data_IF_591331432030
#
_entry.id   IF_591331432030
#
_cell.length_a   1.000
_cell.length_b   1.000
_cell.length_c   1.000
_cell.angle_alpha   90.00
_cell.angle_beta   90.00
_cell.angle_gamma   90.00
#
_symmetry.space_group_name_H-M   'P 1'
#
loop_
_entity.id
_entity.type
_entity.pdbx_description
1 polymer ?
#
# COMPACT_ATOMS: atom_id res chain seq x y z
N UNK A 1 -1.03 -47.77 19.30
CA UNK A 1 0.25 -46.96 18.95
C UNK A 1 0.61 -46.44 19.65
N UNK A 2 0.40 -46.34 20.90
CA UNK A 2 0.60 -45.39 22.41
C UNK A 2 1.71 -45.11 22.39
N UNK A 3 3.05 -43.81 22.10
CA UNK A 3 4.36 -44.20 22.47
C UNK A 3 5.00 -43.15 22.05
N UNK A 4 4.86 -42.85 20.22
CA UNK A 4 5.50 -41.74 20.32
C UNK A 4 5.06 -40.63 20.31
N UNK A 5 5.03 -39.16 21.07
CA UNK A 5 4.27 -38.05 20.80
C UNK A 5 5.65 -37.34 21.19
N UNK A 6 5.73 -36.31 20.27
CA UNK A 6 6.79 -35.64 20.22
C UNK A 6 6.51 -34.52 20.84
N UNK A 7 6.74 -33.91 21.96
CA UNK A 7 6.68 -32.87 23.01
C UNK A 7 6.72 -31.43 22.10
N UNK A 8 6.52 -31.04 21.49
CA UNK A 8 7.01 -30.01 20.68
C UNK A 8 6.59 -29.24 21.26
N UNK A 9 5.61 -28.88 22.00
CA UNK A 9 4.32 -28.29 22.80
C UNK A 9 5.59 -27.34 24.04
N UNK A 10 5.92 -28.56 24.70
CA UNK A 10 7.21 -28.60 25.64
C UNK A 10 8.31 -27.56 25.20
N UNK A 11 8.67 -27.83 24.27
CA UNK A 11 10.02 -27.36 23.33
C UNK A 11 9.65 -25.80 23.31
N UNK A 12 8.81 -25.56 22.76
CA UNK A 12 7.87 -24.05 22.35
C UNK A 12 8.06 -23.47 23.35
N UNK A 13 6.94 -23.87 24.57
CA UNK A 13 7.20 -23.26 26.08
C UNK A 13 8.29 -22.86 26.58
N UNK A 14 9.52 -23.66 26.62
CA UNK A 14 10.64 -23.74 26.94
C UNK A 14 11.18 -22.78 26.70
N UNK A 15 11.12 -22.27 25.07
CA UNK A 15 11.39 -21.14 24.11
C UNK A 15 10.97 -20.12 24.21
N UNK A 16 10.25 -19.86 24.58
CA UNK A 16 9.04 -18.70 24.81
C UNK A 16 9.26 -18.53 26.03
N UNK A 17 9.70 -19.09 27.19
CA UNK A 17 10.02 -18.83 28.50
C UNK A 17 11.51 -18.04 28.22
N UNK A 18 12.42 -18.50 27.61
CA UNK A 18 13.67 -17.99 27.66
C UNK A 18 13.80 -17.02 26.95
N UNK A 19 12.83 -16.32 25.77
CA UNK A 19 12.80 -15.28 25.12
C UNK A 19 12.19 -14.23 26.17
N UNK A 20 11.14 -14.53 26.82
CA UNK A 20 10.80 -13.59 27.60
C UNK A 20 11.89 -12.94 28.89
N UNK A 21 12.33 -14.22 29.62
CA UNK A 21 13.33 -13.69 30.51
C UNK A 21 14.62 -13.29 29.70
N UNK A 22 15.04 -13.24 28.39
CA UNK A 22 15.97 -12.89 28.21
C UNK A 22 15.90 -11.43 27.04
N UNK A 23 14.78 -11.01 26.47
CA UNK A 23 14.39 -9.97 25.81
C UNK A 23 13.39 -9.20 26.43
N UNK A 24 12.75 -9.06 27.61
CA UNK A 24 11.86 -8.63 27.97
C UNK A 24 11.88 -6.91 27.67
N UNK A 25 13.35 -6.73 27.82
CA UNK A 25 13.59 -5.01 27.58
C UNK A 25 13.09 -4.71 25.65
N UNK A 26 13.48 -5.29 25.02
CA UNK A 26 13.29 -5.39 24.11
C UNK A 26 11.89 -5.30 23.73
N UNK A 27 11.05 -6.00 24.17
CA UNK A 27 9.62 -6.02 24.11
C UNK A 27 9.35 -4.92 24.63
N UNK A 28 9.27 -5.05 25.66
CA UNK A 28 8.49 -3.68 26.42
C UNK A 28 9.02 -2.27 25.44
N UNK A 29 10.07 -1.99 24.73
CA UNK A 29 10.56 -1.12 23.68
C UNK A 29 9.70 -1.53 23.01
N UNK A 30 9.74 -2.20 22.16
CA UNK A 30 8.21 -2.30 20.97
C UNK A 30 7.14 -2.01 21.66
N UNK A 31 6.25 -2.24 22.74
CA UNK A 31 5.28 -2.33 23.61
C UNK A 31 5.02 -0.35 23.38
N UNK A 32 6.25 0.30 24.07
CA UNK A 32 5.91 1.16 23.66
C UNK A 32 5.65 2.62 22.76
N UNK A 33 6.84 1.89 21.89
CA UNK A 33 6.54 2.21 20.18
C UNK A 33 5.27 2.41 19.20
N UNK A 34 4.90 0.83 19.82
CA UNK A 34 3.58 0.13 18.96
C UNK A 34 2.91 1.47 19.85
N UNK A 35 2.63 1.67 21.29
CA UNK A 35 1.33 1.94 21.78
C UNK A 35 1.49 3.69 21.30
N UNK A 36 2.80 4.06 21.34
CA UNK A 36 2.93 5.65 20.91
C UNK A 36 2.33 5.79 19.89
N UNK A 37 2.73 4.95 18.65
CA UNK A 37 2.33 5.03 17.20
C UNK A 37 1.03 4.93 16.80
N UNK A 38 0.12 3.63 17.71
CA UNK A 38 -1.29 3.41 17.11
C UNK A 38 -1.76 4.51 18.10
N UNK A 39 -2.10 4.47 19.68
CA UNK A 39 -2.82 5.59 20.32
C UNK A 39 -2.38 7.47 20.03
N UNK A 40 -0.95 7.51 19.43
CA UNK A 40 -0.72 8.98 19.27
C UNK A 40 -1.67 9.32 18.03
N UNK A 41 -1.62 8.25 16.90
CA UNK A 41 -2.58 8.44 15.63
C UNK A 41 -3.81 8.48 15.66
N UNK A 42 -4.21 7.40 16.58
CA UNK A 42 -5.76 7.52 17.21
C UNK A 42 -6.32 8.70 18.01
N UNK A 43 -4.95 9.74 18.95
CA UNK A 43 -5.96 10.57 19.34
C UNK A 43 -5.53 11.91 18.39
N UNK A 44 -4.12 12.08 17.85
CA UNK A 44 -4.43 13.01 16.61
C UNK A 44 -5.72 12.96 15.72
N UNK A 45 -6.06 11.70 14.99
CA UNK A 45 -7.53 11.49 13.89
C UNK A 45 -8.49 12.22 15.00
N UNK A 46 -8.81 11.56 16.48
CA UNK A 46 -10.38 12.00 17.18
C UNK A 46 -10.02 13.21 17.36
N UNK A 47 -8.88 13.61 18.05
CA UNK A 47 -8.86 15.16 18.21
C UNK A 47 -9.31 16.25 17.11
N UNK A 48 -9.35 15.95 16.14
CA UNK A 48 -9.90 16.86 14.69
C UNK A 48 -11.12 16.79 15.15
N UNK A 49 -12.03 17.75 15.21
CA UNK A 49 -13.17 18.48 14.72
C UNK A 49 -14.03 17.47 13.41
N UNK A 50 -14.82 16.18 13.72
CA UNK A 50 -15.42 14.79 13.23
C UNK A 50 -15.60 15.92 11.50
N UNK A 51 -16.20 16.74 11.34
CA UNK A 51 -16.58 17.78 10.04
C UNK A 51 -14.89 17.91 9.17
N UNK A 52 -14.14 18.42 10.46
CA UNK A 52 -12.75 18.73 9.53
C UNK A 52 -12.31 17.40 8.80
N UNK A 53 -11.79 16.48 9.88
CA UNK A 53 -11.41 15.28 9.56
C UNK A 53 -12.38 14.65 8.13
N UNK A 54 -13.67 14.24 8.01
CA UNK A 54 -14.79 14.20 6.78
C UNK A 54 -14.16 14.95 5.60
N UNK A 55 -13.56 16.23 6.16
CA UNK A 55 -13.28 16.83 4.77
C UNK A 55 -12.27 16.75 4.81
N UNK A 56 -11.25 16.66 5.34
CA UNK A 56 -9.90 16.12 5.16
C UNK A 56 -9.71 15.07 4.57
N UNK A 57 -10.68 14.00 4.69
CA UNK A 57 -10.57 12.21 4.02
C UNK A 57 -11.04 12.68 2.59
N UNK A 58 -12.16 13.15 2.66
CA UNK A 58 -12.69 13.28 1.10
C UNK A 58 -11.94 14.51 0.06
N UNK A 59 -11.25 15.42 0.98
CA UNK A 59 -10.37 15.70 -0.07
C UNK A 59 -8.96 15.08 -0.63
N UNK A 60 -8.46 13.92 0.13
CA UNK A 60 -7.79 13.10 0.11
C UNK A 60 -8.35 12.45 -1.07
N UNK A 61 -9.46 11.54 -1.06
CA UNK A 61 -10.30 10.95 -2.09
C UNK A 61 -10.57 11.60 -3.46
N UNK A 62 -10.59 13.16 -3.14
CA UNK A 62 -10.67 13.76 -4.30
C UNK A 62 -9.10 14.10 -4.96
N UNK A 63 -8.40 14.12 -4.40
CA UNK A 63 -6.79 14.67 -4.52
C UNK A 63 -6.02 13.32 -5.59
N UNK A 64 -6.51 12.17 -4.90
CA UNK A 64 -5.70 10.55 -5.56
C UNK A 64 -6.76 10.45 -6.83
N UNK A 65 -8.04 10.45 -6.47
CA UNK A 65 -9.08 9.45 -7.35
C UNK A 65 -9.97 10.36 -8.50
N UNK A 66 -10.81 11.38 -7.81
CA UNK A 66 -12.07 12.07 -8.40
C UNK A 66 -12.90 12.85 -7.13
N UNK A 67 -13.41 13.93 -7.56
CA UNK A 67 -14.32 14.47 -7.18
C UNK A 67 -15.78 13.17 -6.71
N UNK A 68 -16.28 12.43 -7.30
CA UNK A 68 -16.93 11.04 -7.17
C UNK A 68 -16.64 10.20 -5.63
N UNK A 69 -15.17 10.19 -5.68
CA UNK A 69 -14.46 9.37 -4.40
C UNK A 69 -15.12 10.61 -3.28
N UNK A 70 -14.54 11.83 -3.23
CA UNK A 70 -14.89 12.71 -2.73
C UNK A 70 -15.98 12.72 -1.70
N UNK A 71 -17.39 13.39 -2.71
CA UNK A 71 -18.44 12.96 -1.95
C UNK A 71 -18.78 11.53 -1.29
N UNK A 72 -19.01 10.25 -2.12
CA UNK A 72 -18.82 9.27 -1.59
C UNK A 72 -17.88 9.07 -0.04
N UNK A 73 -16.86 9.13 0.05
CA UNK A 73 -16.39 9.27 1.21
C UNK A 73 -16.97 10.26 2.49
N UNK A 74 -17.63 11.44 2.11
CA UNK A 74 -18.06 12.36 3.00
C UNK A 74 -19.32 11.77 3.50
N UNK A 75 -19.75 10.97 2.22
CA UNK A 75 -21.30 10.17 2.89
C UNK A 75 -21.25 9.17 3.99
N UNK A 76 -20.15 8.44 3.60
CA UNK A 76 -19.84 7.40 4.01
C UNK A 76 -19.23 7.34 5.39
N UNK A 77 -18.16 8.63 5.36
CA UNK A 77 -17.98 8.79 6.65
C UNK A 77 -18.67 9.67 7.79
N UNK A 78 -20.17 10.57 7.15
CA UNK A 78 -21.16 10.99 8.07
C UNK A 78 -21.73 9.48 8.72
N UNK A 79 -22.37 8.28 7.60
CA UNK A 79 -23.14 7.25 8.42
C UNK A 79 -22.25 7.03 9.46
N UNK A 80 -21.06 6.26 9.24
CA UNK A 80 -19.96 6.01 10.62
C UNK A 80 -20.18 6.43 11.69
N UNK A 81 -20.42 8.63 11.73
CA UNK A 81 -20.76 9.00 12.43
C UNK A 81 -22.01 9.08 12.93
N UNK A 82 -22.95 9.02 11.84
CA UNK A 82 -24.68 8.64 12.28
C UNK A 82 -24.75 7.50 13.44
N UNK A 83 -24.04 6.13 13.12
CA UNK A 83 -24.08 5.17 13.73
C UNK A 83 -23.16 5.25 14.84
N UNK A 84 -22.56 6.20 15.43
CA UNK A 84 -21.93 6.47 17.01
C UNK A 84 -20.29 5.47 16.59
N UNK A 85 -19.73 5.19 15.60
CA UNK A 85 -18.70 4.57 15.36
C UNK A 85 -17.47 5.32 15.02
N UNK A 86 -17.58 6.78 15.14
CA UNK A 86 -16.41 7.32 14.77
C UNK A 86 -14.98 6.95 15.34
N UNK A 87 -15.22 7.26 16.61
CA UNK A 87 -13.62 6.83 17.42
C UNK A 87 -13.33 5.08 17.19
N UNK A 88 -14.69 4.27 17.32
CA UNK A 88 -13.88 2.72 16.69
C UNK A 88 -12.96 2.62 15.71
N UNK A 89 -13.75 3.36 14.46
CA UNK A 89 -13.27 3.60 13.21
C UNK A 89 -12.04 4.21 13.14
N UNK A 90 -11.87 5.22 13.66
CA UNK A 90 -10.36 5.51 13.77
C UNK A 90 -9.28 5.43 14.24
N UNK A 91 -9.68 4.02 15.26
CA UNK A 91 -8.49 3.28 16.26
C UNK A 91 -8.73 2.11 15.15
N UNK A 92 -9.51 1.25 14.48
CA UNK A 92 -9.37 0.65 13.15
C UNK A 92 -8.08 0.90 12.19
N UNK A 93 -8.26 2.16 11.87
CA UNK A 93 -7.78 2.79 10.58
C UNK A 93 -6.44 3.05 11.04
N UNK A 94 -5.98 3.36 12.39
CA UNK A 94 -4.59 3.73 13.08
C UNK A 94 -3.79 2.09 12.99
N UNK A 95 -4.56 1.14 13.79
CA UNK A 95 -3.93 -0.06 13.80
C UNK A 95 -3.14 -0.38 11.89
N UNK A 96 -4.67 -0.05 11.45
CA UNK A 96 -4.63 -0.84 9.80
C UNK A 96 -3.15 0.12 9.52
N UNK A 97 -3.22 1.50 9.66
CA UNK A 97 -1.96 2.14 9.02
C UNK A 97 -0.66 2.50 9.43
N UNK A 98 -0.30 1.92 11.03
CA UNK A 98 0.67 1.73 11.69
C UNK A 98 1.17 0.01 10.70
N UNK A 99 0.26 -1.29 11.45
CA UNK A 99 0.92 -1.94 10.21
C UNK A 99 1.10 -2.40 9.28
N UNK A 100 0.54 -2.13 8.62
CA UNK A 100 0.62 -1.58 6.98
C UNK A 100 2.24 -0.70 6.98
N UNK A 101 2.78 -0.02 7.46
CA UNK A 101 3.67 0.60 7.72
C UNK A 101 4.61 -0.02 8.25
N UNK A 102 4.66 -0.78 9.01
CA UNK A 102 5.58 -1.59 9.77
C UNK A 102 5.89 -2.66 8.77
N UNK A 103 4.78 -3.50 8.27
CA UNK A 103 5.27 -4.55 7.52
C UNK A 103 5.79 -4.14 6.27
N UNK A 104 5.40 -3.02 5.64
CA UNK A 104 6.20 -2.04 4.21
C UNK A 104 7.46 -2.24 4.83
N UNK A 105 7.89 -1.29 5.53
CA UNK A 105 9.04 -1.01 6.20
C UNK A 105 9.85 -2.13 6.26
N UNK A 106 9.88 -3.48 6.61
CA UNK A 106 10.23 -5.10 6.63
C UNK A 106 10.11 -5.80 5.36
N UNK A 107 8.82 -5.89 4.71
CA UNK A 107 8.88 -6.33 3.61
C UNK A 107 8.94 -5.89 2.39
N UNK A 108 9.52 -4.59 2.06
CA UNK A 108 9.56 -3.98 0.68
C UNK A 108 11.23 -4.84 1.20
N UNK A 109 12.34 -4.29 1.87
CA UNK A 109 13.79 -4.82 2.10
C UNK A 109 13.99 -6.49 1.75
N UNK A 110 13.08 -6.91 2.23
CA UNK A 110 13.21 -8.38 2.48
C UNK A 110 12.67 -8.62 0.73
N UNK A 111 11.95 -8.37 0.17
CA UNK A 111 11.83 -8.41 -1.01
C UNK A 111 12.59 -8.02 -1.90
N UNK A 112 13.52 -6.83 -1.78
CA UNK A 112 14.74 -6.59 -2.56
C UNK A 112 15.61 -7.04 -2.85
N UNK A 113 15.97 -7.73 -1.23
CA UNK A 113 16.91 -8.99 -0.95
C UNK A 113 16.73 -10.20 -1.25
N UNK A 114 15.24 -10.65 -0.96
CA UNK A 114 14.82 -11.63 -2.08
C UNK A 114 15.37 -11.94 -3.48
N UNK A 115 14.48 -10.31 -4.43
CA UNK A 115 14.89 -10.61 -5.63
C UNK A 115 16.67 -10.60 -6.39
N UNK A 116 17.44 -10.14 -5.36
CA UNK A 116 19.13 -10.62 -5.69
C UNK A 116 19.80 -11.62 -5.36
N UNK A 117 19.25 -12.45 -4.42
CA UNK A 117 20.04 -13.27 -4.12
C UNK A 117 19.13 -14.87 -3.92
N UNK A 118 19.43 -15.62 -4.82
CA UNK A 118 18.79 -16.77 -4.77
C UNK A 118 18.71 -17.96 -3.28
N UNK A 119 19.68 -17.96 -3.20
CA UNK A 119 19.84 -18.13 -1.74
C UNK A 119 18.71 -17.75 -0.77
N UNK A 120 18.56 -16.33 -0.32
CA UNK A 120 17.25 -15.96 0.35
C UNK A 120 16.18 -16.14 -0.04
N UNK A 121 15.83 -16.13 -1.35
CA UNK A 121 14.76 -16.28 -1.76
C UNK A 121 14.14 -18.27 -1.51
N UNK A 122 15.31 -18.68 -1.77
CA UNK A 122 15.11 -19.96 -1.63
C UNK A 122 14.43 -20.29 0.38
N UNK A 123 15.28 -19.81 1.05
CA UNK A 123 15.11 -19.56 2.54
C UNK A 123 13.37 -18.73 3.08
N UNK A 124 13.45 -17.97 2.30
CA UNK A 124 12.60 -17.03 2.46
C UNK A 124 11.33 -16.84 1.83
N UNK A 125 10.83 -18.07 0.76
CA UNK A 125 9.80 -18.34 0.68
C UNK A 125 8.93 -19.82 1.45
N UNK A 126 10.00 -20.68 2.06
CA UNK A 126 8.90 -21.24 2.80
C UNK A 126 8.65 -20.48 4.33
N UNK A 127 9.05 -19.53 4.59
CA UNK A 127 8.62 -18.78 6.10
C UNK A 127 7.84 -17.98 5.45
N UNK A 128 7.33 -17.69 4.84
CA UNK A 128 6.23 -17.11 4.18
C UNK A 128 5.60 -17.28 3.32
N UNK A 129 5.19 -18.79 3.34
CA UNK A 129 4.05 -19.92 2.59
C UNK A 129 4.02 -20.35 4.36
N UNK A 130 4.55 -20.24 5.38
CA UNK A 130 4.16 -20.78 6.18
C UNK A 130 3.33 -19.08 6.90
N UNK A 131 3.77 -18.08 7.15
CA UNK A 131 2.97 -17.15 7.29
C UNK A 131 1.97 -16.99 6.87
N UNK A 132 1.70 -17.09 5.57
CA UNK A 132 0.58 -17.12 5.18
C UNK A 132 -0.73 -18.09 5.25
N UNK A 133 -0.14 -19.29 5.30
CA UNK A 133 -0.91 -21.08 5.63
C UNK A 133 -1.77 -20.81 6.97
N UNK A 134 -0.73 -20.58 8.01
CA UNK A 134 -1.45 -21.00 9.26
C UNK A 134 -2.63 -19.75 9.71
N UNK A 135 -3.50 -20.45 10.38
CA UNK A 135 -4.58 -19.65 10.78
C UNK A 135 -4.23 -18.29 11.97
N UNK A 136 -4.98 -17.38 11.62
CA UNK A 136 -4.89 -16.03 11.95
C UNK A 136 -4.40 -16.08 13.48
N UNK A 137 -5.80 -16.87 14.18
CA UNK A 137 -5.76 -17.23 15.34
C UNK A 137 -4.51 -17.80 16.11
N UNK A 138 -3.60 -18.27 15.40
CA UNK A 138 -2.75 -19.13 16.17
C UNK A 138 -1.00 -18.36 16.40
N UNK A 139 -1.38 -17.19 15.97
CA UNK A 139 -0.36 -15.71 15.77
C UNK A 139 -0.37 -15.27 16.74
N UNK A 140 -1.78 -14.88 17.32
CA UNK A 140 -2.51 -14.31 18.72
C UNK A 140 -1.79 -15.30 19.58
N UNK A 141 -1.65 -16.24 19.89
CA UNK A 141 -0.96 -16.87 21.15
C UNK A 141 0.06 -16.46 21.39
N UNK A 142 1.33 -16.54 20.51
CA UNK A 142 2.55 -16.01 20.99
C UNK A 142 2.55 -14.40 21.50
N UNK A 143 1.73 -13.79 20.38
CA UNK A 143 1.76 -12.39 20.69
C UNK A 143 1.32 -12.09 22.15
N UNK A 144 0.14 -12.70 22.63
CA UNK A 144 -0.31 -12.13 24.01
C UNK A 144 0.44 -12.50 24.97
N UNK A 145 1.11 -13.70 24.65
CA UNK A 145 1.95 -14.18 25.49
C UNK A 145 3.48 -13.23 25.57
N UNK A 146 4.29 -12.62 24.55
CA UNK A 146 5.05 -11.49 24.64
C UNK A 146 4.77 -10.05 25.31
N UNK A 147 2.87 -9.60 24.79
CA UNK A 147 2.92 -8.64 25.02
C UNK A 147 1.49 -7.67 25.73
N UNK A 148 0.63 -9.34 26.43
CA UNK A 148 -0.26 -9.12 27.00
C UNK A 148 -1.31 -8.45 26.12
N UNK A 149 -2.77 -9.23 26.49
CA UNK A 149 -3.90 -8.57 25.78
C UNK A 149 -4.12 -7.09 25.58
N UNK A 150 -4.43 -6.60 24.14
CA UNK A 150 -4.55 -5.15 23.77
C UNK A 150 -4.00 -4.87 22.28
N UNK A 151 -3.65 -3.51 22.17
CA UNK A 151 -3.26 -3.45 20.54
C UNK A 151 -2.06 -3.97 20.29
N UNK A 152 -1.23 -4.01 20.86
CA UNK A 152 0.07 -4.37 21.01
C UNK A 152 -0.07 -5.57 19.87
N UNK A 153 -0.28 -6.97 20.89
CA UNK A 153 -0.31 -8.28 20.22
C UNK A 153 -1.13 -8.27 18.47
N UNK A 154 -2.16 -7.36 18.60
CA UNK A 154 -3.42 -7.11 17.65
C UNK A 154 -2.43 -6.82 16.04
N UNK A 155 -1.35 -5.95 16.15
CA UNK A 155 -0.73 -5.07 15.47
C UNK A 155 0.46 -6.45 15.16
N UNK A 156 1.10 -6.56 16.01
CA UNK A 156 2.12 -7.63 15.92
C UNK A 156 1.26 -8.78 15.14
N UNK A 157 0.63 -9.69 15.35
CA UNK A 157 0.02 -10.65 14.42
C UNK A 157 -0.53 -10.20 12.85
N UNK A 158 -1.20 -8.73 12.97
CA UNK A 158 -1.44 -7.94 11.82
C UNK A 158 -0.32 -7.81 10.40
N UNK A 159 1.02 -7.85 11.02
CA UNK A 159 1.88 -7.19 10.34
C UNK A 159 2.35 -8.73 9.81
N UNK A 160 2.23 -9.78 10.74
CA UNK A 160 3.05 -10.98 10.33
C UNK A 160 2.39 -11.61 9.28
N UNK A 161 1.08 -11.41 9.72
CA UNK A 161 0.05 -12.49 8.59
C UNK A 161 -0.20 -11.55 7.34
N UNK A 162 0.22 -9.91 6.85
CA UNK A 162 0.37 -9.32 5.86
C UNK A 162 1.59 -8.72 5.48
N UNK A 163 2.70 -9.22 5.71
CA UNK A 163 3.33 -8.77 5.01
C UNK A 163 4.18 -9.89 4.11
N UNK A 164 3.77 -11.06 3.75
CA UNK A 164 3.99 -12.05 2.66
C UNK A 164 4.23 -11.58 1.07
N UNK A 165 2.88 -10.92 1.10
CA UNK A 165 2.42 -10.65 -0.22
C UNK A 165 3.57 -8.66 -0.72
N UNK A 166 3.74 -8.64 0.63
CA UNK A 166 4.51 -7.55 0.38
C UNK A 166 6.10 -7.58 -0.32
N UNK A 167 6.35 -9.00 0.60
CA UNK A 167 7.99 -9.26 0.07
C UNK A 167 8.01 -9.91 -1.52
N UNK A 168 6.82 -10.64 -1.69
CA UNK A 168 6.69 -11.65 -2.53
C UNK A 168 6.28 -10.70 -4.50
N UNK A 169 5.48 -9.65 -3.27
CA UNK A 169 5.37 -8.76 -5.21
C UNK A 169 6.22 -7.73 -5.54
N UNK A 170 7.14 -7.58 -4.46
CA UNK A 170 8.00 -6.88 -4.26
C UNK A 170 9.53 -7.15 -5.41
N UNK A 171 9.58 -8.77 -4.78
CA UNK A 171 10.36 -9.78 -5.67
C UNK A 171 10.26 -9.92 -6.91
N UNK A 172 8.73 -10.30 -7.09
CA UNK A 172 8.15 -10.31 -8.66
C UNK A 172 8.70 -9.31 -9.36
N UNK A 173 8.51 -8.21 -8.84
CA UNK A 173 8.29 -6.90 -9.32
C UNK A 173 9.81 -6.72 -10.08
N UNK A 174 10.78 -7.05 -9.25
CA UNK A 174 12.12 -6.43 -9.33
C UNK A 174 12.81 -7.68 -10.68
N UNK A 175 12.49 -9.11 -10.32
CA UNK A 175 13.03 -10.28 -11.21
C UNK A 175 12.18 -9.90 -12.22
N UNK A 176 10.92 -9.50 -12.61
CA UNK A 176 10.07 -9.60 -14.16
C UNK A 176 10.46 -8.49 -14.64
N UNK A 177 11.50 -7.30 -14.46
CA UNK A 177 12.21 -6.61 -15.45
C UNK A 177 12.74 -7.25 -16.53
N UNK A 178 12.61 -6.62 -17.37
CA UNK A 178 13.18 -7.17 -18.58
C UNK A 178 14.69 -7.76 -18.69
N UNK A 179 15.61 -8.12 -18.90
CA UNK A 179 16.98 -8.35 -18.95
C UNK A 179 17.87 -7.96 -20.23
N UNK A 180 17.01 -7.49 -21.36
CA UNK A 180 17.78 -6.80 -22.08
C UNK A 180 17.82 -5.46 -21.31
N UNK A 181 16.87 -4.54 -20.62
CA UNK A 181 16.71 -3.27 -20.26
C UNK A 181 18.10 -3.53 -18.86
N UNK A 182 18.18 -4.56 -18.20
CA UNK A 182 19.56 -4.51 -17.59
C UNK A 182 20.69 -4.50 -18.02
N UNK A 183 21.17 -5.65 -18.81
CA UNK A 183 21.82 -5.86 -19.93
C UNK A 183 22.45 -4.34 -20.78
N UNK A 184 21.74 -3.50 -21.05
CA UNK A 184 21.59 -1.95 -21.27
C UNK A 184 21.98 -1.34 -20.63
N UNK A 185 21.93 -1.27 -18.86
CA UNK A 185 22.21 -0.73 -18.35
C UNK A 185 23.85 -1.12 -17.74
N UNK A 186 24.27 -2.43 -17.73
CA UNK A 186 25.43 -2.86 -17.73
C UNK A 186 26.36 -2.61 -18.78
N UNK A 187 25.86 -2.42 -20.34
CA UNK A 187 26.49 -1.94 -21.25
C UNK A 187 26.99 -0.82 -20.98
N UNK A 188 26.11 0.40 -20.66
CA UNK A 188 26.70 1.72 -20.42
C UNK A 188 27.39 2.10 -19.09
N UNK A 189 28.29 1.21 -18.50
CA UNK A 189 28.47 0.80 -16.74
C UNK A 189 27.90 1.05 -16.03
N UNK A 190 26.71 1.00 -15.71
CA UNK A 190 25.95 1.48 -14.36
C UNK A 190 26.10 0.23 -13.84
N UNK A 191 26.88 0.57 -12.02
CA UNK A 191 26.98 -0.24 -11.27
C UNK A 191 25.44 -0.84 -11.01
N UNK A 192 25.04 -2.08 -10.04
CA UNK A 192 24.16 -2.89 -10.00
C UNK A 192 23.13 -1.69 -8.75
N UNK A 193 24.06 -1.26 -7.87
CA UNK A 193 23.05 -0.27 -7.39
C UNK A 193 22.36 1.08 -7.89
N UNK A 194 22.85 1.53 -8.98
CA UNK A 194 22.44 1.98 -9.73
C UNK A 194 21.13 1.44 -10.96
N UNK A 195 21.55 0.33 -11.64
CA UNK A 195 20.66 -0.45 -12.10
C UNK A 195 19.01 -0.81 -11.72
N UNK A 196 19.44 -1.30 -9.98
CA UNK A 196 18.38 -1.38 -8.89
C UNK A 196 17.67 -0.15 -9.08
N UNK A 197 18.40 0.81 -8.66
CA UNK A 197 17.30 2.11 -8.54
C UNK A 197 16.44 2.90 -9.50
N UNK A 198 17.63 2.89 -10.61
CA UNK A 198 17.39 3.67 -11.78
C UNK A 198 16.50 2.89 -13.08
N UNK A 199 16.52 1.70 -12.84
CA UNK A 199 15.96 0.63 -13.96
C UNK A 199 14.84 -0.26 -13.08
N UNK A 200 15.42 -1.18 -12.16
CA UNK A 200 14.20 -2.17 -11.84
C UNK A 200 13.51 -1.59 -11.27
N UNK A 201 13.71 -0.79 -10.18
CA UNK A 201 12.78 -0.29 -8.97
C UNK A 201 11.33 0.80 -9.64
N UNK A 202 11.96 1.63 -10.67
CA UNK A 202 10.91 2.42 -11.35
C UNK A 202 10.23 1.84 -11.93
N UNK A 203 10.70 0.83 -12.42
CA UNK A 203 10.26 -0.19 -13.41
C UNK A 203 8.82 -1.66 -12.60
N UNK A 204 9.55 -2.01 -11.72
CA UNK A 204 8.85 -2.92 -11.09
C UNK A 204 7.80 -2.04 -9.78
N UNK A 205 7.94 -0.50 -10.00
CA UNK A 205 6.48 0.26 -9.40
C UNK A 205 5.48 -0.11 -8.83
N UNK A 206 4.97 -0.64 -10.20
CA UNK A 206 3.06 -1.18 -10.70
C UNK A 206 3.11 -2.25 -9.30
N UNK A 207 3.75 -3.20 -9.88
CA UNK A 207 3.93 -4.73 -9.34
C UNK A 207 4.00 -4.69 -7.42
N UNK A 208 5.39 -3.81 -7.03
CA UNK A 208 4.93 -3.36 -5.40
C UNK A 208 4.37 -2.70 -4.92
N UNK A 209 3.52 -1.46 -5.87
CA UNK A 209 2.39 -0.65 -5.10
C UNK A 209 0.90 -2.21 -5.17
N UNK A 210 0.77 -2.77 -5.86
CA UNK A 210 -0.27 -4.10 -5.96
C UNK A 210 0.38 -4.53 -4.66
N UNK A 211 1.46 -4.95 -4.65
CA UNK A 211 1.75 -6.13 -3.19
C UNK A 211 1.43 -5.05 -2.04
N UNK A 212 1.61 -3.33 -2.02
CA UNK A 212 1.39 -2.31 -0.80
C UNK A 212 -0.03 -2.07 -0.60
N UNK A 213 -1.12 -2.88 -1.72
CA UNK A 213 -2.80 -2.67 -1.71
C UNK A 213 -3.23 -3.67 -0.94
N UNK A 214 -2.26 -5.07 -1.20
CA UNK A 214 -2.38 -6.47 -0.69
C UNK A 214 -2.35 -6.43 0.98
N UNK A 215 -1.24 -5.95 1.08
CA UNK A 215 -0.53 -5.72 2.62
C UNK A 215 -1.76 -4.62 3.42
N UNK A 216 -2.30 -3.81 2.99
CA UNK A 216 -3.40 -2.54 3.31
C UNK A 216 -4.89 -3.96 3.67
N UNK A 217 -4.65 -4.31 2.62
CA UNK A 217 -6.45 -5.18 2.56
C UNK A 217 -5.91 -6.25 3.63
N UNK A 218 -4.86 -6.93 3.81
CA UNK A 218 -5.27 -8.19 4.45
C UNK A 218 -4.71 -7.16 5.85
N UNK A 219 -4.17 -6.44 5.65
CA UNK A 219 -4.32 -5.72 7.28
C UNK A 219 -5.41 -5.25 8.01
N UNK A 220 -6.21 -4.72 7.37
CA UNK A 220 -7.74 -4.40 7.86
C UNK A 220 -8.67 -6.14 7.92
N UNK A 221 -8.41 -6.31 7.17
CA UNK A 221 -9.06 -7.91 7.72
C UNK A 221 -8.58 -7.99 8.98
N UNK A 222 -7.18 -8.63 9.32
CA UNK A 222 -7.09 -8.87 10.43
C UNK A 222 -6.77 -8.17 11.66
N UNK A 223 -7.43 -6.49 11.34
CA UNK A 223 -7.14 -5.62 12.42
C UNK A 223 -8.49 -5.96 12.80
N UNK A 224 -9.82 -6.59 12.34
CA UNK A 224 -10.85 -7.12 12.57
C UNK A 224 -10.88 -8.55 13.74
N UNK A 225 -9.74 -9.70 13.21
CA UNK A 225 -9.41 -10.57 14.34
C UNK A 225 -8.81 -9.97 15.44
N UNK A 226 -7.74 -8.90 15.64
CA UNK A 226 -7.18 -8.06 16.74
C UNK A 226 -7.93 -7.90 17.54
N UNK A 227 -9.66 -7.42 17.63
CA UNK A 227 -10.51 -7.30 18.21
C UNK A 227 -10.94 -8.55 19.86
N UNK A 228 -10.33 -9.88 19.16
CA UNK A 228 -10.88 -11.29 19.63
C UNK A 228 -9.51 -11.03 20.76
N UNK A 229 -8.28 -10.51 21.16
CA UNK A 229 -7.27 -9.88 21.80
C UNK A 229 -7.64 -8.90 22.52
N UNK A 230 -8.42 -8.02 22.83
CA UNK A 230 -8.49 -6.69 23.13
C UNK A 230 -8.08 -5.44 22.34
N UNK A 231 -8.06 -5.53 21.16
CA UNK A 231 -7.45 -4.07 20.51
C UNK A 231 -8.71 -3.62 19.97
N UNK A 232 -8.50 -2.07 20.77
CA UNK A 232 -10.28 -1.16 20.36
C UNK A 232 -10.13 -1.42 19.01
N UNK A 233 -11.30 -0.45 18.57
CA UNK A 233 -12.25 -0.34 17.05
C UNK A 233 -12.66 -0.86 16.63
N UNK A 234 -13.29 -1.08 15.59
CA UNK A 234 -14.68 -1.44 15.01
C UNK A 234 -14.72 -3.35 15.52
N UNK A 235 -13.32 -3.94 15.25
CA UNK A 235 -12.79 -5.16 15.22
C UNK A 235 -13.02 -6.01 16.83
N UNK A 236 -13.28 -5.62 17.74
CA UNK A 236 -13.77 -5.48 18.99
C UNK A 236 -15.44 -5.04 18.94
N UNK A 237 -16.33 -4.88 18.37
CA UNK A 237 -17.51 -3.97 18.24
C UNK A 237 -18.30 -6.01 17.53
N UNK A 238 -17.56 -5.69 16.41
CA UNK A 238 -17.55 -7.44 15.48
C UNK A 238 -17.67 -8.31 16.18
N UNK A 239 -16.78 -8.69 17.13
CA UNK A 239 -16.51 -9.51 18.22
C UNK A 239 -17.22 -9.51 19.07
N UNK A 240 -17.71 -8.55 19.98
CA UNK A 240 -18.67 -8.67 21.10
C UNK A 240 -19.73 -8.90 19.97
N UNK A 241 -20.39 -8.35 19.07
CA UNK A 241 -21.64 -8.61 18.62
C UNK A 241 -22.21 -10.17 17.99
N UNK A 242 -20.69 -11.41 17.86
CA UNK A 242 -21.08 -12.15 17.50
C UNK A 242 -20.85 -13.12 18.58
N UNK A 243 -20.72 -12.69 19.64
CA UNK A 243 -20.54 -13.15 21.43
C UNK A 243 -21.23 -12.93 21.75
N UNK A 244 -22.48 -12.12 21.59
CA UNK A 244 -23.72 -11.50 22.01
C UNK A 244 -25.00 -11.80 21.31
N UNK A 245 -24.92 -12.37 19.81
CA UNK A 245 -25.74 -12.52 18.77
C UNK A 245 -26.18 -11.29 18.83
N UNK A 246 -26.08 -10.32 18.90
CA UNK A 246 -26.56 -8.63 18.51
C UNK A 246 -26.24 -8.49 16.98
N UNK A 247 -27.02 -8.81 15.99
CA UNK A 247 -27.53 -8.90 14.76
C UNK A 247 -26.94 -7.21 14.41
N UNK A 248 -28.38 -6.28 15.32
CA UNK A 248 -27.98 -4.65 14.84
C UNK A 248 -26.31 -4.64 15.14
N UNK A 249 -25.68 -4.57 16.06
CA UNK A 249 -24.48 -3.88 16.40
C UNK A 249 -23.70 -4.34 15.41
N UNK A 250 -23.32 -5.91 15.16
CA UNK A 250 -22.69 -6.27 14.05
C UNK A 250 -22.61 -6.20 12.39
N UNK A 251 -24.20 -5.56 12.05
CA UNK A 251 -24.54 -5.01 10.91
C UNK A 251 -23.40 -3.39 10.57
N UNK A 252 -23.86 -2.62 11.99
CA UNK A 252 -23.37 -1.05 11.93
C UNK A 252 -22.04 -1.58 12.02
N UNK A 253 -21.27 -2.49 12.66
CA UNK A 253 -19.80 -2.63 13.11
C UNK A 253 -19.35 -3.19 11.41
N UNK A 254 -19.90 -4.07 10.88
CA UNK A 254 -20.13 -4.69 9.67
C UNK A 254 -19.59 -3.35 8.32
N UNK A 255 -20.80 -3.28 8.40
CA UNK A 255 -20.88 -1.35 7.89
C UNK A 255 -19.47 -0.63 7.73
N UNK A 256 -19.18 -0.21 9.23
CA UNK A 256 -17.94 0.57 8.91
C UNK A 256 -16.79 0.10 8.87
N UNK A 257 -16.65 -1.45 9.08
CA UNK A 257 -15.41 -2.16 8.39
C UNK A 257 -15.05 -2.16 6.66
N UNK A 258 -16.46 -2.03 6.59
CA UNK A 258 -16.32 -2.19 4.50
C UNK A 258 -16.15 -0.80 4.49
N UNK A 259 -16.56 0.31 4.94
CA UNK A 259 -16.69 1.69 4.60
C UNK A 259 -14.94 2.30 4.75
N UNK A 260 -14.13 1.52 5.50
CA UNK A 260 -12.72 1.51 5.54
C UNK A 260 -12.43 1.00 4.74
N UNK A 261 -12.59 -0.40 4.41
CA UNK A 261 -12.02 -1.00 3.41
C UNK A 261 -11.93 -0.57 1.93
N UNK A 262 -13.26 0.13 1.90
CA UNK A 262 -13.25 0.58 0.38
C UNK A 262 -12.99 2.24 0.19
N UNK A 263 -12.28 2.68 1.14
CA UNK A 263 -11.91 4.32 1.26
C UNK A 263 -9.99 3.53 1.10
N UNK A 264 -9.86 2.66 1.68
CA UNK A 264 -8.46 2.41 1.75
C UNK A 264 -7.85 1.73 0.59
N UNK A 265 -8.88 1.05 -0.39
CA UNK A 265 -8.36 0.29 -1.75
C UNK A 265 -8.39 1.46 -2.85
N UNK A 266 -9.64 2.31 -2.72
CA UNK A 266 -9.33 3.58 -3.53
C UNK A 266 -8.55 4.15 -3.47
N UNK A 267 -8.11 4.82 -2.54
CA UNK A 267 -7.53 5.87 -2.84
C UNK A 267 -5.74 4.85 -2.50
N UNK A 268 -5.38 3.60 -2.13
CA UNK A 268 -4.13 3.25 -2.39
C UNK A 268 -4.09 2.62 -3.92
N UNK A 269 -4.93 2.08 -4.79
CA UNK A 269 -5.13 1.93 -6.30
C UNK A 269 -4.96 3.26 -6.79
N UNK A 270 -5.22 4.19 -6.31
CA UNK A 270 -4.89 5.78 -6.98
C UNK A 270 -3.58 5.97 -7.11
N UNK A 271 -2.99 5.97 -5.81
CA UNK A 271 -1.43 5.70 -5.65
C UNK A 271 -0.93 4.98 -6.33
N UNK A 272 -0.82 3.84 -7.10
CA UNK A 272 -0.17 2.63 -7.90
C UNK A 272 -0.44 3.14 -9.27
N UNK A 273 -1.34 3.51 -9.55
CA UNK A 273 -1.59 3.61 -11.39
C UNK A 273 -1.69 5.15 -10.99
N UNK A 274 -1.33 6.17 -10.67
CA UNK A 274 -1.56 7.84 -10.86
C UNK A 274 -2.34 7.93 -12.23
N UNK A 275 -1.20 7.75 -13.60
CA UNK A 275 -1.69 7.63 -14.74
C UNK A 275 -3.18 8.00 -15.10
N UNK A 276 -3.54 6.44 -14.57
CA UNK A 276 -5.36 6.16 -14.57
C UNK A 276 -6.56 6.84 -14.13
N UNK A 277 -5.91 8.00 -13.49
CA UNK A 277 -6.93 9.25 -12.88
C UNK A 277 -6.48 10.54 -13.37
N UNK A 278 -7.11 10.55 -14.52
CA UNK A 278 -6.87 12.12 -15.06
C UNK A 278 -8.05 12.96 -14.86
N UNK A 279 -9.03 13.05 -13.80
CA UNK A 279 -10.22 13.68 -13.08
C UNK A 279 -9.00 13.75 -11.61
N UNK A 280 -8.38 13.33 -11.08
CA UNK A 280 -7.75 13.73 -9.91
C UNK A 280 -7.01 15.39 -9.68
N UNK A 281 -6.67 15.83 -8.71
CA UNK A 281 -6.47 17.35 -8.84
C UNK A 281 -5.02 17.71 -9.06
N UNK A 282 -4.32 16.53 -8.77
CA UNK A 282 -2.66 16.41 -9.77
C UNK A 282 -2.60 16.57 -11.03
N UNK A 283 -4.17 15.17 -11.78
CA UNK A 283 -4.66 15.54 -12.66
C UNK A 283 -4.49 16.66 -14.06
N UNK A 284 -5.74 17.61 -13.03
CA UNK A 284 -6.51 18.88 -13.14
C UNK A 284 -5.12 19.47 -13.22
N UNK A 285 -4.55 19.92 -12.15
CA UNK A 285 -3.14 20.72 -12.16
C UNK A 285 -2.70 20.69 -13.40
N UNK A 286 -1.69 19.50 -13.68
CA UNK A 286 -0.87 18.84 -14.51
C UNK A 286 -1.32 19.36 -15.77
N UNK A 287 -2.84 19.30 -15.86
CA UNK A 287 -2.95 19.92 -17.52
C UNK A 287 -2.96 21.28 -17.81
N UNK A 288 -3.60 21.93 -16.59
CA UNK A 288 -3.37 23.83 -16.63
C UNK A 288 -1.82 23.78 -16.66
N UNK A 289 -0.84 23.55 -16.03
CA UNK A 289 0.46 23.69 -16.63
C UNK A 289 0.65 23.13 -17.79
N UNK A 290 0.60 22.53 -18.24
CA UNK A 290 0.79 22.22 -19.61
C UNK A 290 0.21 22.90 -20.64
N UNK A 291 -1.12 23.50 -20.20
CA UNK A 291 -1.79 24.24 -21.48
C UNK A 291 -1.30 25.83 -21.55
N UNK A 292 -1.00 26.52 -19.81
CA UNK A 292 0.05 27.60 -19.79
C UNK A 292 1.26 27.62 -21.12
N UNK A 293 2.01 26.44 -20.94
CA UNK A 293 3.23 26.61 -21.80
C UNK A 293 3.32 26.49 -22.76
N UNK A 294 2.12 25.92 -23.43
CA UNK A 294 1.84 26.15 -25.23
C UNK A 294 0.96 27.46 -25.55
N UNK A 295 0.88 28.48 -24.72
CA UNK A 295 0.27 29.67 -24.76
C UNK A 295 1.60 30.84 -25.04
N UNK A 296 2.53 30.51 -24.57
CA UNK A 296 3.81 30.97 -23.94
C UNK A 296 4.90 31.21 -25.41
N UNK A 297 4.93 30.25 -26.50
CA UNK A 297 6.33 30.03 -26.89
C UNK A 297 5.88 31.12 -28.35
N UNK A 298 6.77 31.90 -28.48
CA UNK A 298 7.40 33.10 -29.76
C UNK A 298 7.12 32.96 -30.81
N UNK A 299 5.98 33.71 -31.70
CA UNK A 299 5.45 33.57 -32.50
C UNK A 299 6.39 33.47 -33.59
N UNK A 300 6.94 32.58 -33.99
CA UNK A 300 7.52 31.57 -35.28
C UNK A 300 6.98 31.77 -36.53
N UNK A 301 5.60 31.98 -36.18
CA UNK A 301 4.68 31.85 -37.44
C UNK A 301 4.41 32.62 -38.96
N UNK A 302 5.47 33.71 -38.20
CA UNK A 302 5.42 34.87 -39.68
C UNK A 302 6.60 34.49 -40.44
N UNK A 303 7.43 34.01 -40.51
CA UNK A 303 8.61 33.90 -40.91
C UNK A 303 8.76 33.08 -42.24
N UNK A 304 8.06 31.45 -41.54
CA UNK A 304 7.68 30.37 -42.64
C UNK A 304 6.99 30.62 -44.08
N UNK A 305 6.31 31.91 -44.16
CA UNK A 305 5.45 32.00 -44.98
C UNK A 305 6.29 33.09 -45.68
N UNK A 306 7.23 33.83 -45.40
CA UNK A 306 8.46 34.75 -46.19
C UNK A 306 9.43 33.71 -47.20
N UNK A 307 9.63 32.55 -46.38
CA UNK A 307 10.63 31.72 -46.87
C UNK A 307 10.45 30.70 -48.16
N UNK A 308 8.46 30.18 -47.66
CA UNK A 308 8.19 29.65 -49.16
C UNK A 308 7.83 30.41 -50.23
N UNK A 309 7.66 32.15 -49.72
CA UNK A 309 7.35 32.83 -50.88
C UNK A 309 8.75 32.84 -51.69
N UNK A 310 9.91 33.08 -51.33
CA UNK A 310 11.26 33.50 -51.97
C UNK A 310 11.12 31.89 -52.63
N UNK A 311 11.18 30.59 -51.81
CA UNK A 311 11.40 29.72 -52.39
C UNK A 311 10.36 29.42 -53.62
N UNK A 312 9.79 29.92 -54.34
CA UNK A 312 8.45 29.89 -55.06
C UNK A 312 8.61 30.79 -56.34
N UNK A 313 9.26 31.92 -56.15
CA UNK A 313 10.31 32.91 -57.27
C UNK A 313 11.18 32.38 -57.49
N UNK A 314 12.15 31.49 -56.98
CA UNK A 314 13.41 31.11 -57.08
C UNK A 314 13.60 29.37 -58.30
N UNK A 315 12.37 29.32 -58.69
CA UNK A 315 12.62 27.66 -59.00
C UNK A 315 12.10 28.12 -60.84
N UNK A 316 13.30 27.59 -61.84
CA UNK A 316 13.31 27.68 -63.24
C UNK A 316 12.42 26.37 -63.78
N UNK A 317 11.49 27.26 -64.85
CA UNK A 317 10.77 26.21 -65.41
C UNK A 317 11.19 25.22 -66.02
N UNK A 318 11.48 24.45 -66.18
CA UNK A 318 11.57 23.31 -66.90
C UNK A 318 10.48 23.06 -68.32
N UNK A 319 11.38 22.93 -69.56
CA UNK A 319 10.12 22.63 -70.40
C UNK A 319 10.11 21.54 -70.88
N UNK A 320 8.68 21.03 -71.56
CA UNK A 320 8.32 19.51 -71.94
C UNK A 320 9.46 18.61 -73.16
N UNK A 321 10.34 17.59 -72.65
CA UNK A 321 10.80 17.39 -73.73
C UNK A 321 9.39 16.22 -74.25
N UNK A 322 9.04 16.06 -75.41
CA UNK A 322 8.71 15.46 -76.51
C UNK A 322 8.99 14.03 -76.70
N UNK A 323 8.19 12.79 -76.86
CA UNK A 323 7.92 11.93 -77.85
C UNK A 323 8.91 11.02 -78.44
N UNK A 324 8.62 9.77 -78.15
CA UNK A 324 9.02 8.93 -79.49
C UNK A 324 9.53 7.25 -79.00
N UNK A 325 8.49 6.37 -80.02
CA UNK A 325 8.28 5.29 -80.69
C UNK A 325 10.00 4.73 -79.68
N UNK A 326 10.17 3.45 -79.89
CA UNK A 326 9.70 1.93 -80.42
C UNK A 326 9.60 1.20 -79.45
#
# INVERSE_FOLDING_TARGET
MDGFRIPLGDWIDTGVDWLRDNLAGLFDVITVVVRFLVDGLTDGLVAIPVFVAIALFALLGWFFRSWQMALGTALTFTLIVAMDLWVPAMQTLSLVLVATLVALLIGIPLGIWSARNDTVRAILKPVLDFMQTMPAFVYLIPAITFFSIGVVPGLVATVIFALPPGVRLTELGIRGVDSETVEAGHAFGATPGQILRGIQLPLATPTIMAGVNQVIMLALSMAVLAGIVGADGLGKIVVQSVSTVNLALGVEAGLGVVILAVFLDRVTAALGNPADYPRSLRGVLGRRRAAGSRSGGPAGGSNAAAEQAEREVASPRRAPVGGGAV
#
